data_IF_321644446137
#
_entry.id   IF_321644446137
#
_cell.length_a   1.000
_cell.length_b   1.000
_cell.length_c   1.000
_cell.angle_alpha   90.00
_cell.angle_beta   90.00
_cell.angle_gamma   90.00
#
_symmetry.space_group_name_H-M   'P 1'
#
loop_
_entity.id
_entity.type
_entity.pdbx_description
1 polymer ?
#
# COMPACT_ATOMS: atom_id res chain seq x y z
N UNK A 1 -19.53 -7.56 6.36
CA UNK A 1 -18.61 -6.60 5.12
C UNK A 1 -18.56 -7.48 3.99
N UNK A 2 -18.62 -7.40 2.70
CA UNK A 2 -18.79 -8.60 1.68
C UNK A 2 -17.10 -8.05 1.59
N UNK A 3 -16.10 -9.07 1.08
CA UNK A 3 -15.04 -8.90 0.81
C UNK A 3 -15.16 -9.72 -0.62
N UNK A 4 -13.93 -8.55 -1.23
CA UNK A 4 -13.67 -8.38 -2.92
C UNK A 4 -12.48 -8.75 -3.20
N UNK A 5 -11.87 -9.61 -3.94
CA UNK A 5 -10.46 -10.32 -4.27
C UNK A 5 -10.43 -10.37 -5.50
N UNK A 6 -8.76 -10.08 -5.91
CA UNK A 6 -9.06 -9.98 -7.51
C UNK A 6 -7.15 -10.74 -7.16
N UNK A 7 -7.59 -11.71 -8.04
CA UNK A 7 -5.52 -12.41 -8.48
C UNK A 7 -6.50 -13.07 -9.78
N UNK A 8 -4.84 -12.94 -10.93
CA UNK A 8 -5.07 -13.79 -12.31
C UNK A 8 -4.38 -15.19 -11.88
N UNK A 9 -3.14 -14.85 -10.99
CA UNK A 9 -2.30 -15.98 -10.75
C UNK A 9 -2.86 -17.22 -10.29
N UNK A 10 -3.98 -17.06 -9.12
CA UNK A 10 -4.62 -18.50 -8.91
C UNK A 10 -5.90 -18.52 -9.23
N UNK A 11 -6.82 -19.80 -8.94
CA UNK A 11 -7.68 -20.29 -9.44
C UNK A 11 -8.71 -19.71 -8.66
N UNK A 12 -8.89 -19.30 -7.15
CA UNK A 12 -9.56 -18.97 -6.34
C UNK A 12 -8.95 -18.39 -4.85
N UNK A 13 -9.68 -18.25 -4.21
CA UNK A 13 -9.24 -17.59 -3.01
C UNK A 13 -8.09 -19.07 -1.88
N UNK A 14 -7.30 -18.90 -1.22
CA UNK A 14 -7.30 -20.32 -0.08
C UNK A 14 -8.12 -20.87 0.51
N UNK A 15 -9.05 -20.08 1.03
CA UNK A 15 -10.38 -20.18 1.75
C UNK A 15 -11.73 -19.61 1.02
N UNK A 16 -12.64 -20.46 1.07
CA UNK A 16 -14.42 -20.18 1.02
C UNK A 16 -14.47 -19.84 1.85
N UNK A 17 -15.60 -18.57 1.69
CA UNK A 17 -16.88 -18.20 2.32
C UNK A 17 -17.57 -17.52 1.77
N UNK A 18 -18.69 -17.48 2.02
CA UNK A 18 -20.17 -16.98 1.45
C UNK A 18 -20.07 -15.65 1.03
N UNK A 19 -19.48 -14.64 2.02
CA UNK A 19 -18.99 -12.99 1.40
C UNK A 19 -17.70 -12.52 0.54
N UNK A 20 -17.02 -14.13 0.25
CA UNK A 20 -15.80 -13.50 -0.42
C UNK A 20 -17.06 -13.50 -2.30
N UNK A 21 -15.96 -13.11 -3.08
CA UNK A 21 -16.16 -12.38 -4.45
C UNK A 21 -14.99 -12.92 -4.96
N UNK A 22 -14.57 -13.42 -5.94
CA UNK A 22 -13.47 -13.50 -6.37
C UNK A 22 -13.80 -13.55 -8.35
N UNK A 23 -12.81 -12.23 -8.65
CA UNK A 23 -12.02 -11.74 -9.69
C UNK A 23 -10.85 -12.47 -10.10
N UNK A 24 -10.76 -13.02 -11.02
CA UNK A 24 -9.72 -13.96 -11.59
C UNK A 24 -8.83 -12.47 -12.65
N UNK A 25 -8.55 -11.43 -12.63
CA UNK A 25 -7.39 -10.40 -12.88
C UNK A 25 -6.33 -10.12 -12.10
N UNK A 26 -5.44 -9.16 -12.80
CA UNK A 26 -4.55 -8.71 -12.25
C UNK A 26 -5.21 -7.41 -11.59
N UNK A 27 -4.63 -6.42 -11.10
CA UNK A 27 -5.13 -4.67 -11.42
C UNK A 27 -3.41 -4.14 -11.89
N UNK A 28 -3.88 -3.02 -12.68
CA UNK A 28 -3.14 -2.24 -13.19
C UNK A 28 -3.65 -1.40 -13.61
N UNK A 29 -3.15 -0.44 -14.54
CA UNK A 29 -3.41 0.90 -15.27
C UNK A 29 -3.93 0.96 -16.61
N UNK A 30 -4.88 -0.48 -16.94
CA UNK A 30 -5.71 -0.39 -18.18
C UNK A 30 -6.33 -1.72 -18.31
N UNK A 31 -7.29 -1.31 -18.37
CA UNK A 31 -8.47 -2.62 -17.95
C UNK A 31 -8.46 -3.61 -19.41
N UNK A 32 -7.98 -4.49 -19.32
CA UNK A 32 -7.78 -5.81 -20.55
C UNK A 32 -8.21 -7.05 -20.61
N UNK A 33 -7.81 -8.13 -21.00
CA UNK A 33 -8.80 -9.04 -21.08
C UNK A 33 -8.29 -10.01 -19.70
N UNK A 34 -6.92 -9.46 -19.22
CA UNK A 34 -6.38 -10.52 -18.33
C UNK A 34 -5.89 -9.25 -16.63
N UNK A 35 -6.55 -8.10 -16.62
CA UNK A 35 -6.89 -6.78 -15.89
C UNK A 35 -7.52 -5.93 -15.85
N UNK A 36 -7.69 -5.23 -14.91
CA UNK A 36 -8.45 -4.34 -14.42
C UNK A 36 -7.84 -3.26 -14.06
N UNK A 37 -8.44 -1.71 -14.06
CA UNK A 37 -8.00 -0.64 -13.33
C UNK A 37 -8.91 -0.61 -12.14
N UNK A 38 -8.13 -0.05 -10.94
CA UNK A 38 -9.22 0.01 -9.18
C UNK A 38 -10.35 0.40 -9.39
N UNK A 39 -10.66 1.16 -10.53
CA UNK A 39 -12.06 2.09 -10.59
C UNK A 39 -13.20 1.12 -11.25
N UNK A 40 -12.27 -0.06 -12.65
CA UNK A 40 -12.97 -0.60 -13.02
C UNK A 40 -13.84 -1.62 -11.96
N UNK A 41 -12.39 -2.56 -11.63
CA UNK A 41 -13.01 -3.16 -10.62
C UNK A 41 -13.48 -3.12 -9.59
N UNK A 42 -13.88 -1.69 -8.72
CA UNK A 42 -14.62 -1.48 -8.08
C UNK A 42 -15.74 -1.18 -8.47
N UNK A 43 -16.21 -0.73 -9.76
CA UNK A 43 -17.92 -0.77 -10.37
C UNK A 43 -18.00 -2.05 -10.55
N UNK A 44 -17.38 -3.13 -11.04
CA UNK A 44 -17.83 -4.35 -11.02
C UNK A 44 -18.04 -5.13 -9.89
N UNK A 45 -17.50 -5.01 -8.75
CA UNK A 45 -17.96 -5.19 -7.46
C UNK A 45 -19.20 -4.83 -7.01
N UNK A 46 -19.64 -4.30 -7.56
CA UNK A 46 -20.94 -3.71 -6.94
C UNK A 46 -20.95 -2.93 -5.46
N UNK A 47 -19.94 -2.56 -5.26
CA UNK A 47 -19.88 -1.49 -3.97
C UNK A 47 -20.37 -0.50 -3.84
N UNK A 48 -21.36 -0.70 -2.31
CA UNK A 48 -22.12 0.69 -2.22
C UNK A 48 -21.49 2.42 -2.59
N UNK A 49 -21.76 3.02 -3.59
CA UNK A 49 -21.84 3.85 -4.32
C UNK A 49 -21.27 4.77 -3.22
N UNK A 50 -21.75 4.99 -2.03
CA UNK A 50 -21.72 6.23 -1.25
C UNK A 50 -20.87 5.60 0.38
N UNK A 51 -20.28 4.11 0.24
CA UNK A 51 -20.13 3.56 1.85
C UNK A 51 -18.44 3.57 1.46
N UNK A 52 -17.92 3.74 2.40
CA UNK A 52 -16.40 3.72 3.38
C UNK A 52 -15.78 2.50 2.55
N UNK A 53 -14.87 2.69 1.95
CA UNK A 53 -14.17 1.06 1.45
C UNK A 53 -12.62 0.93 2.66
N UNK A 54 -12.25 -0.58 2.31
CA UNK A 54 -11.30 -0.98 3.03
C UNK A 54 -10.42 -1.32 1.96
N UNK A 55 -9.05 -0.95 1.55
CA UNK A 55 -8.08 -1.95 0.51
C UNK A 55 -6.88 -2.23 1.03
N UNK A 56 -6.68 -3.67 0.85
CA UNK A 56 -5.52 -4.40 0.98
C UNK A 56 -4.61 -4.49 -0.37
N UNK A 57 -3.84 -3.95 -0.53
CA UNK A 57 -2.76 -4.20 -1.79
C UNK A 57 -1.24 -4.82 -1.23
N UNK A 58 -1.38 -5.67 -2.33
CA UNK A 58 -0.07 -6.85 -2.86
C UNK A 58 0.31 -7.27 -3.61
N UNK A 59 0.70 -6.21 -4.96
CA UNK A 59 1.01 -7.32 -6.10
C UNK A 59 2.42 -6.92 -7.13
N UNK A 60 3.56 -7.09 -6.24
CA UNK A 60 4.41 -7.62 -6.27
C UNK A 60 5.08 -6.07 -7.15
N UNK A 61 4.49 -4.97 -6.82
CA UNK A 61 5.46 -3.99 -7.56
C UNK A 61 4.48 -2.87 -8.31
N UNK A 62 3.53 -3.76 -9.17
CA UNK A 62 2.10 -2.98 -9.80
C UNK A 62 1.19 -1.82 -8.76
N UNK A 63 1.76 -1.86 -7.58
CA UNK A 63 1.13 -0.83 -6.44
C UNK A 63 1.10 0.76 -6.99
N UNK A 64 2.28 1.08 -7.78
CA UNK A 64 2.53 2.72 -8.17
C UNK A 64 1.80 3.10 -9.42
N UNK A 65 1.88 2.17 -10.18
CA UNK A 65 0.75 2.05 -11.46
C UNK A 65 -0.56 2.13 -11.25
N UNK A 66 -1.30 1.41 -10.51
CA UNK A 66 -2.61 1.08 -9.69
C UNK A 66 -2.82 2.29 -8.82
N UNK A 67 -2.22 3.30 -8.01
CA UNK A 67 -2.39 4.21 -7.85
C UNK A 67 -2.69 5.33 -8.07
N UNK A 68 -1.54 5.68 -9.24
CA UNK A 68 -1.67 6.39 -9.76
C UNK A 68 -3.04 6.47 -11.17
N UNK A 69 -2.95 5.32 -11.68
CA UNK A 69 -4.58 5.29 -12.12
C UNK A 69 -5.96 5.29 -11.71
N UNK A 70 -5.56 5.20 -10.00
CA UNK A 70 -6.95 5.17 -9.65
C UNK A 70 -7.62 6.69 -9.89
N UNK A 71 -8.81 7.17 -9.59
CA UNK A 71 -9.63 8.28 -9.39
C UNK A 71 -9.82 8.85 -8.27
N UNK A 72 -9.62 10.20 -8.06
CA UNK A 72 -9.96 10.92 -7.34
C UNK A 72 -10.68 10.40 -6.16
N UNK A 73 -12.41 10.62 -6.67
CA UNK A 73 -13.02 9.79 -6.30
C UNK A 73 -13.11 8.69 -6.01
N UNK A 74 -12.59 7.52 -6.48
CA UNK A 74 -12.63 6.34 -5.69
C UNK A 74 -11.50 6.53 -4.51
N UNK A 75 -10.06 7.27 -4.76
CA UNK A 75 -9.60 7.33 -3.56
C UNK A 75 -10.49 8.21 -2.59
N UNK A 76 -11.12 9.06 -2.47
CA UNK A 76 -12.13 9.42 -1.40
C UNK A 76 -12.25 8.60 -0.53
N UNK A 77 -12.97 7.46 -1.29
CA UNK A 77 -14.00 6.36 -1.17
C UNK A 77 -12.85 5.27 0.10
N UNK A 78 -11.86 5.01 0.16
CA UNK A 78 -11.10 4.45 1.06
C UNK A 78 -11.05 5.03 2.18
N UNK A 79 -11.72 4.95 3.09
CA UNK A 79 -10.88 4.73 4.99
C UNK A 79 -9.75 4.41 4.88
N UNK A 80 -9.68 3.45 4.88
CA UNK A 80 -8.07 3.29 5.36
C UNK A 80 -7.71 1.98 3.40
N UNK A 81 -6.54 2.35 3.65
CA UNK A 81 -5.45 1.61 2.49
C UNK A 81 -4.15 1.17 3.43
N UNK A 82 -4.38 -0.36 3.07
CA UNK A 82 -2.99 -1.07 3.68
C UNK A 82 -2.49 -1.60 2.32
N UNK A 83 -1.35 -1.38 2.18
CA UNK A 83 -0.28 -1.28 0.96
C UNK A 83 0.76 -1.78 1.21
N UNK A 84 1.67 -2.82 0.56
CA UNK A 84 3.01 -3.45 0.76
C UNK A 84 3.35 -2.91 -0.68
N UNK A 85 4.29 -2.28 -0.25
CA UNK A 85 5.03 -1.50 -1.67
C UNK A 85 6.63 -2.23 -2.06
N UNK A 86 6.70 -2.74 -3.19
CA UNK A 86 7.75 -3.35 -3.37
C UNK A 86 8.25 -2.42 -4.04
N UNK A 87 9.85 -3.16 -4.34
CA UNK A 87 11.01 -2.39 -5.22
C UNK A 87 11.47 -1.04 -4.81
N UNK A 88 11.32 -0.89 -3.34
CA UNK A 88 11.67 0.47 -2.59
C UNK A 88 13.33 1.09 -2.89
N UNK A 89 14.13 -0.45 -2.61
CA UNK A 89 15.19 -0.31 -3.24
C UNK A 89 15.72 0.34 -4.31
N UNK A 90 14.76 0.67 -5.18
CA UNK A 90 14.48 1.15 -6.33
C UNK A 90 14.68 2.95 -6.05
N UNK A 91 14.12 3.27 -5.09
CA UNK A 91 14.35 4.71 -5.02
C UNK A 91 15.76 5.55 -5.36
N UNK A 92 16.54 4.88 -5.40
CA UNK A 92 17.44 5.21 -5.88
C UNK A 92 18.00 5.43 -7.45
N UNK A 93 17.12 4.91 -8.04
CA UNK A 93 16.87 4.87 -9.32
C UNK A 93 16.38 6.13 -9.97
N UNK A 94 16.76 7.51 -10.68
CA UNK A 94 15.84 8.70 -10.44
C UNK A 94 14.36 8.14 -11.52
N UNK A 95 14.39 7.77 -12.71
CA UNK A 95 13.14 7.32 -13.42
C UNK A 95 11.84 6.60 -12.07
N UNK A 96 12.70 5.55 -11.37
CA UNK A 96 11.50 5.07 -10.35
C UNK A 96 10.99 6.06 -8.92
N UNK A 97 12.22 6.91 -8.78
CA UNK A 97 12.00 7.87 -7.54
C UNK A 97 10.82 8.95 -8.13
N UNK A 98 10.65 9.16 -9.32
CA UNK A 98 9.79 9.89 -9.80
C UNK A 98 8.40 9.33 -9.79
N UNK A 99 8.46 7.90 -10.47
CA UNK A 99 7.17 7.22 -10.64
C UNK A 99 6.36 7.11 -8.48
N UNK A 100 7.67 6.41 -8.22
CA UNK A 100 7.19 6.09 -6.80
C UNK A 100 6.73 7.36 -5.85
N UNK A 101 7.37 8.60 -5.76
CA UNK A 101 7.47 10.09 -5.35
C UNK A 101 5.67 10.27 -6.00
N UNK A 102 4.97 10.08 -7.19
CA UNK A 102 4.06 10.42 -7.62
C UNK A 102 2.90 9.62 -7.10
N UNK A 103 2.94 8.35 -7.18
CA UNK A 103 2.29 7.35 -6.49
C UNK A 103 1.80 7.82 -5.10
N UNK A 104 2.97 7.93 -4.05
CA UNK A 104 3.13 8.54 -2.42
C UNK A 104 2.14 9.97 -2.61
N UNK A 105 2.51 10.73 -3.22
CA UNK A 105 1.48 12.06 -3.51
C UNK A 105 0.29 11.95 -3.66
N UNK A 106 -0.16 11.23 -4.56
CA UNK A 106 -1.62 10.71 -5.03
C UNK A 106 -2.00 10.13 -3.59
N UNK A 107 -1.73 9.05 -2.98
CA UNK A 107 -1.93 8.58 -2.02
C UNK A 107 -2.10 10.25 -0.64
N UNK A 108 -1.19 10.68 -0.58
CA UNK A 108 -1.33 11.45 0.49
C UNK A 108 -2.37 12.91 0.07
N UNK A 109 -2.72 13.29 -1.17
CA UNK A 109 -3.42 14.14 -1.09
C UNK A 109 -4.99 13.72 0.12
N UNK A 110 -4.78 12.69 0.03
CA UNK A 110 -6.77 12.35 0.58
C UNK A 110 -6.30 11.41 1.94
N UNK A 111 -5.43 10.83 1.76
CA UNK A 111 -4.55 9.77 3.33
C UNK A 111 -3.46 10.15 4.31
N UNK A 112 -3.33 10.01 5.51
CA UNK A 112 -1.65 9.98 6.04
C UNK A 112 -1.42 8.92 6.41
N UNK A 113 -0.62 8.64 6.09
CA UNK A 113 0.69 7.01 6.51
C UNK A 113 0.38 7.27 8.36
N UNK A 114 -0.16 6.47 9.06
CA UNK A 114 -0.48 6.14 10.46
C UNK A 114 0.70 5.00 10.64
N UNK A 115 0.76 3.97 9.95
CA UNK A 115 1.75 2.88 10.27
C UNK A 115 2.53 2.46 9.37
N UNK A 116 3.79 2.15 9.93
CA UNK A 116 4.81 1.42 8.54
C UNK A 116 5.65 0.60 8.94
N UNK A 117 5.56 -0.78 8.45
CA UNK A 117 6.03 -2.02 8.78
C UNK A 117 6.93 -2.42 7.78
N UNK A 118 8.53 -2.41 7.94
CA UNK A 118 9.29 -2.89 6.99
C UNK A 118 9.44 -4.73 7.06
N UNK A 119 9.11 -5.28 5.73
CA UNK A 119 9.49 -6.70 5.35
C UNK A 119 10.18 -6.89 5.81
N UNK A 120 10.61 -7.96 6.85
CA UNK A 120 11.82 -8.57 7.36
C UNK A 120 12.22 -10.00 6.70
N UNK A 121 11.16 -10.07 5.85
CA UNK A 121 11.88 -11.58 4.93
C UNK A 121 13.06 -10.79 3.99
N UNK A 122 12.12 -9.47 3.26
CA UNK A 122 13.31 -8.65 2.35
C UNK A 122 14.70 -8.39 3.11
N UNK A 123 15.68 -7.82 1.82
CA UNK A 123 16.55 -6.93 2.30
C UNK A 123 16.68 -5.96 2.60
N UNK A 124 17.43 -4.90 2.98
CA UNK A 124 17.36 -3.44 2.72
C UNK A 124 18.65 -3.36 2.24
N UNK A 125 18.63 -1.61 1.42
CA UNK A 125 19.90 -1.17 0.73
C UNK A 125 20.31 0.07 1.41
N UNK A 126 21.70 0.41 2.28
CA UNK A 126 21.75 1.65 2.56
C UNK A 126 22.96 2.26 1.55
N UNK A 127 22.30 3.53 1.23
CA UNK A 127 23.38 4.41 0.53
C UNK A 127 23.25 5.90 1.01
N UNK A 128 24.21 6.40 0.89
CA UNK A 128 24.54 7.73 1.45
C UNK A 128 23.98 7.52 3.27
N UNK A 129 23.73 7.03 4.02
CA UNK A 129 23.49 7.07 5.57
C UNK A 129 21.90 6.47 5.34
N UNK A 130 20.91 6.31 4.45
CA UNK A 130 20.25 6.14 4.23
C UNK A 130 20.06 4.82 4.33
N UNK A 131 19.11 3.92 5.20
CA UNK A 131 18.40 2.52 4.72
C UNK A 131 17.03 2.87 4.30
N UNK A 132 17.25 2.13 3.54
CA UNK A 132 15.33 1.91 2.58
C UNK A 132 15.52 0.21 2.43
N UNK A 133 14.32 -0.29 3.10
CA UNK A 133 13.86 -1.54 3.24
C UNK A 133 13.47 -1.56 1.44
N UNK A 134 13.93 -2.94 0.96
CA UNK A 134 13.13 -3.76 -0.34
C UNK A 134 11.87 -3.63 -0.52
N UNK A 135 10.94 -3.98 0.84
CA UNK A 135 9.67 -4.38 0.72
C UNK A 135 9.18 -3.52 2.04
N UNK A 136 7.86 -2.68 2.01
CA UNK A 136 7.42 -2.15 3.57
C UNK A 136 5.75 -2.15 3.22
N UNK A 137 4.74 -2.50 4.05
CA UNK A 137 3.68 -2.77 4.42
C UNK A 137 3.49 -1.09 5.21
N UNK A 138 2.67 -0.54 4.72
CA UNK A 138 1.99 1.12 5.34
C UNK A 138 0.36 0.76 5.44
N UNK A 139 0.04 1.67 6.26
CA UNK A 139 -1.17 1.63 6.68
C UNK A 139 -1.26 3.08 6.42
N UNK A 140 -2.06 3.65 5.91
CA UNK A 140 -2.93 4.78 5.03
C UNK A 140 -4.35 5.27 5.83
N UNK A 141 -4.76 5.85 6.62
CA UNK A 141 -6.23 6.36 7.20
C UNK A 141 -6.34 7.90 6.25
N UNK A 142 -7.47 8.19 5.62
CA UNK A 142 -8.07 9.04 5.47
C UNK A 142 -8.23 10.42 6.30
N UNK A 143 -7.76 11.71 5.78
CA UNK A 143 -7.45 12.94 6.91
C UNK A 143 -8.16 13.38 6.77
N UNK A 144 -9.87 12.79 7.09
CA UNK A 144 -11.53 13.22 7.32
C UNK A 144 -11.87 12.70 8.69
N UNK A 145 -10.97 11.36 8.68
CA UNK A 145 -10.73 10.47 10.16
C UNK A 145 -9.05 10.93 11.32
N UNK A 146 -8.50 11.19 10.90
CA UNK A 146 -7.20 11.71 11.51
C UNK A 146 -7.71 12.98 12.83
N UNK A 147 -7.28 12.09 13.89
CA UNK A 147 -7.26 13.53 15.03
C UNK A 147 -6.20 13.67 15.65
N UNK A 148 -5.63 14.75 15.56
CA UNK A 148 -4.81 15.34 16.44
C UNK A 148 -3.38 14.51 15.58
N UNK A 149 -3.10 14.11 14.79
CA UNK A 149 -1.84 12.78 14.45
C UNK A 149 -0.39 13.29 14.77
N UNK A 150 0.20 12.64 15.65
CA UNK A 150 1.71 12.79 16.16
C UNK A 150 2.33 11.90 15.58
N UNK A 151 4.07 12.37 15.17
CA UNK A 151 4.92 11.45 14.81
C UNK A 151 5.28 10.76 15.37
N UNK A 152 5.52 9.09 15.40
CA UNK A 152 6.51 7.91 15.77
C UNK A 152 7.53 8.34 16.25
N UNK A 153 8.02 8.01 17.63
CA UNK A 153 9.52 8.34 17.87
C UNK A 153 10.22 7.12 17.52
N UNK A 154 9.65 5.61 17.45
CA UNK A 154 10.65 4.35 17.21
C UNK A 154 9.84 3.71 16.52
N UNK A 155 10.34 2.90 15.62
CA UNK A 155 9.49 1.35 15.06
C UNK A 155 10.91 0.96 14.92
N UNK A 156 10.15 -0.83 15.09
CA UNK A 156 8.95 -1.20 15.14
C UNK A 156 7.99 -0.66 16.02
N UNK A 157 6.63 -1.31 15.99
CA UNK A 157 5.61 -0.59 16.86
C UNK A 157 5.13 -1.57 17.85
N UNK A 158 5.13 -1.98 18.97
CA UNK A 158 5.05 -3.24 19.81
C UNK A 158 4.29 -4.25 19.91
N UNK A 159 2.99 -4.34 18.86
CA UNK A 159 2.38 -4.97 18.49
C UNK A 159 2.67 -5.38 17.32
N UNK A 160 3.89 -5.16 16.40
CA UNK A 160 3.96 -5.56 15.15
C UNK A 160 4.37 -7.13 15.59
N UNK A 161 4.52 -7.78 14.15
CA UNK A 161 4.65 -9.35 14.12
C UNK A 161 5.99 -9.12 13.15
N UNK A 162 6.94 -9.98 13.33
CA UNK A 162 8.08 -10.74 12.47
C UNK A 162 7.17 -11.54 11.03
N UNK A 163 7.40 -10.97 9.67
CA UNK A 163 6.96 -11.46 8.92
C UNK A 163 7.48 -13.57 8.93
N UNK A 164 8.73 -13.52 9.08
CA UNK A 164 9.76 -14.85 9.41
C UNK A 164 10.56 -14.32 10.77
N UNK A 165 10.96 -15.72 11.16
CA UNK A 165 11.71 -16.02 12.23
C UNK A 165 13.03 -15.54 12.03
N UNK A 166 12.96 -13.67 11.65
CA UNK A 166 14.46 -12.87 11.18
C UNK A 166 14.23 -11.95 12.19
N UNK A 167 15.13 -11.07 12.40
CA UNK A 167 15.27 -10.10 13.69
C UNK A 167 14.50 -8.72 12.64
N UNK A 168 13.93 -8.46 13.42
CA UNK A 168 13.16 -7.14 12.26
C UNK A 168 13.97 -5.98 11.96
N UNK A 169 13.57 -5.05 10.75
CA UNK A 169 14.39 -4.27 10.38
C UNK A 169 14.00 -2.98 11.49
N UNK A 170 15.59 -2.30 11.28
CA UNK A 170 15.05 -1.29 12.32
C UNK A 170 15.61 -0.15 11.20
N UNK A 171 14.55 0.76 11.10
CA UNK A 171 14.47 2.13 10.01
C UNK A 171 15.34 3.10 10.52
N UNK A 172 15.80 3.79 9.71
CA UNK A 172 16.78 5.04 10.01
C UNK A 172 15.75 5.93 10.37
N UNK A 173 16.44 7.02 11.33
CA UNK A 173 15.84 8.15 11.47
C UNK A 173 14.81 8.86 10.58
N UNK A 174 15.68 8.75 9.09
CA UNK A 174 14.67 9.78 7.93
C UNK A 174 12.85 8.81 7.92
N UNK A 175 12.67 8.25 8.54
CA UNK A 175 11.33 7.06 8.44
C UNK A 175 10.62 7.63 10.08
N UNK A 176 11.36 8.15 10.86
CA UNK A 176 10.80 8.89 11.81
C UNK A 176 9.99 10.26 11.68
N UNK A 177 8.87 11.06 12.41
CA UNK A 177 8.59 12.36 11.75
C UNK A 177 9.48 12.98 13.14
N UNK A 178 10.11 14.27 12.40
CA UNK A 178 10.94 14.94 13.37
C UNK A 178 12.38 14.83 12.37
N UNK A 179 12.25 13.92 11.82
CA UNK A 179 13.97 14.51 10.92
C UNK A 179 13.98 15.31 9.55
N UNK A 180 12.92 16.66 9.97
CA UNK A 180 13.09 17.31 9.07
C UNK A 180 14.21 18.13 9.26
N UNK A 181 15.81 17.80 8.62
CA UNK A 181 16.73 18.27 8.36
C UNK A 181 16.97 19.86 8.51
N UNK A 182 17.72 20.68 9.21
CA UNK A 182 18.24 22.05 8.69
C UNK A 182 19.31 21.51 8.11
#
# INVERSE_FOLDING_TARGET
MQVYLADHSVAGPAESHERFHFTRKHLGVLTTEDCLTLDDWGKQSGVDVQGDLMLQIDIEGSEYEVFLGASDDLMKRFRIIVAEFHLMDQLWNAPFFNLASRAFSKILQTHGCVHLHPNNHSGSITREGVTIPEVVEMTFLRRDRLQSPEFVESLPHPLDRSNRDHPDLVLSRHWLGGSRGK
#
